data_IF_127473239349
#
_entry.id   IF_127473239349
#
_cell.length_a   1.000
_cell.length_b   1.000
_cell.length_c   1.000
_cell.angle_alpha   90.00
_cell.angle_beta   90.00
_cell.angle_gamma   90.00
#
_symmetry.space_group_name_H-M   'P 1'
#
loop_
_entity.id
_entity.type
_entity.pdbx_description
1 polymer ?
#
# COMPACT_ATOMS: atom_id res chain seq x y z
N UNK A 1 49.85 17.83 -14.84
CA UNK A 1 48.44 17.30 -15.49
C UNK A 1 47.71 17.10 -13.82
N UNK A 2 46.64 17.91 -13.61
CA UNK A 2 45.90 18.12 -12.08
C UNK A 2 44.64 17.03 -12.41
N UNK A 3 44.55 16.04 -11.99
CA UNK A 3 43.51 15.48 -12.10
C UNK A 3 42.13 16.00 -11.51
N UNK A 4 40.76 16.74 -12.24
CA UNK A 4 39.87 16.90 -12.13
C UNK A 4 38.96 15.93 -11.28
N UNK A 5 39.01 15.87 -10.01
CA UNK A 5 38.47 15.57 -8.93
C UNK A 5 36.81 15.21 -9.28
N UNK A 6 36.13 14.96 -9.85
CA UNK A 6 34.82 15.07 -10.17
C UNK A 6 33.93 14.55 -8.87
N UNK A 7 33.64 15.39 -8.05
CA UNK A 7 32.62 15.28 -7.14
C UNK A 7 31.53 15.15 -7.42
N UNK A 8 30.82 13.88 -7.54
CA UNK A 8 29.79 13.43 -7.70
C UNK A 8 28.84 14.19 -6.47
N UNK A 9 28.40 14.68 -6.70
CA UNK A 9 27.29 15.45 -5.49
C UNK A 9 25.86 14.79 -5.74
N UNK A 10 25.83 13.76 -5.14
CA UNK A 10 24.86 12.73 -5.69
C UNK A 10 24.41 12.66 -3.90
N UNK A 11 24.74 13.22 -3.13
CA UNK A 11 24.27 13.31 -1.76
C UNK A 11 22.97 14.66 -1.56
N UNK A 12 22.04 14.16 -2.50
CA UNK A 12 21.11 14.93 -2.20
C UNK A 12 20.05 14.20 -0.89
N UNK A 13 20.50 15.33 -0.11
CA UNK A 13 19.85 14.58 1.49
C UNK A 13 18.57 14.84 1.40
N UNK A 14 17.40 12.70 1.38
CA UNK A 14 16.72 12.79 1.11
C UNK A 14 16.00 13.45 2.39
N UNK A 15 15.51 14.34 2.75
CA UNK A 15 14.33 14.48 3.70
C UNK A 15 12.91 13.65 3.44
N UNK A 16 13.47 12.21 4.36
CA UNK A 16 12.10 11.49 4.47
C UNK A 16 11.12 12.59 5.59
N UNK A 17 10.21 12.85 5.05
CA UNK A 17 9.10 13.46 5.47
C UNK A 17 8.79 12.01 6.30
N UNK A 18 8.73 11.83 7.90
CA UNK A 18 8.38 11.35 8.56
C UNK A 18 6.85 10.28 8.61
N UNK A 19 7.10 9.22 7.33
CA UNK A 19 5.51 8.94 7.26
C UNK A 19 5.31 8.37 8.68
N UNK A 20 4.01 8.72 9.21
CA UNK A 20 3.36 8.09 10.06
C UNK A 20 3.92 6.90 11.02
N UNK A 21 4.71 7.22 11.84
CA UNK A 21 5.23 6.09 12.67
C UNK A 21 4.08 5.58 13.59
N UNK A 22 2.83 5.29 13.38
CA UNK A 22 1.69 4.24 13.74
C UNK A 22 1.21 3.11 12.83
N UNK A 23 1.36 1.59 13.22
CA UNK A 23 1.10 0.67 12.58
C UNK A 23 -0.37 0.60 12.80
N UNK A 24 -0.93 0.82 11.56
CA UNK A 24 -2.58 0.60 10.92
C UNK A 24 -2.68 -0.83 11.49
N UNK A 25 -3.92 -1.02 12.17
CA UNK A 25 -4.39 -2.74 11.71
C UNK A 25 -6.04 -2.59 11.14
N UNK A 26 -5.37 -2.64 9.67
CA UNK A 26 -6.62 -3.22 8.59
C UNK A 26 -7.33 -4.20 8.73
N UNK A 27 -8.80 -3.65 8.60
CA UNK A 27 -9.83 -5.56 8.69
C UNK A 27 -10.18 -5.31 7.10
N UNK A 28 -10.04 -6.22 6.26
CA UNK A 28 -10.60 -6.11 5.30
C UNK A 28 -11.79 -8.04 4.86
N UNK A 29 -12.61 -7.49 4.48
CA UNK A 29 -14.12 -8.08 4.43
C UNK A 29 -14.27 -8.75 3.07
N UNK A 30 -14.92 -9.87 3.03
CA UNK A 30 -15.10 -10.82 1.69
C UNK A 30 -16.67 -10.50 1.57
N UNK A 31 -17.21 -9.54 1.94
CA UNK A 31 -18.57 -9.00 1.58
C UNK A 31 -18.49 -7.57 1.76
N UNK A 32 -19.62 -6.58 1.22
CA UNK A 32 -19.96 -5.03 1.41
C UNK A 32 -20.69 -5.34 2.98
N UNK A 33 -20.66 -3.89 3.41
CA UNK A 33 -20.84 -3.88 4.98
C UNK A 33 -20.13 -4.20 5.91
N UNK A 34 -19.03 -4.85 5.65
CA UNK A 34 -18.07 -5.71 6.67
C UNK A 34 -18.87 -6.88 7.06
N UNK A 35 -19.68 -7.65 5.98
CA UNK A 35 -19.56 -8.79 6.13
C UNK A 35 -18.78 -10.35 5.55
N UNK A 36 -19.01 -11.40 6.13
CA UNK A 36 -18.43 -12.70 5.28
C UNK A 36 -17.05 -12.83 6.25
N UNK A 37 -16.00 -13.12 5.06
CA UNK A 37 -14.79 -14.05 6.07
C UNK A 37 -13.80 -12.50 6.05
N UNK A 38 -13.07 -12.41 6.99
CA UNK A 38 -12.28 -11.58 7.27
C UNK A 38 -10.82 -11.61 7.65
N UNK A 39 -10.14 -10.39 7.10
CA UNK A 39 -8.62 -10.43 7.32
C UNK A 39 -7.94 -9.27 7.53
N UNK A 40 -7.36 -9.60 8.77
CA UNK A 40 -6.71 -8.58 9.49
C UNK A 40 -5.07 -8.42 8.71
N UNK A 41 -5.18 -7.16 8.22
CA UNK A 41 -3.50 -6.79 8.05
C UNK A 41 -3.08 -5.40 9.12
N UNK A 42 -1.70 -5.74 9.14
CA UNK A 42 -0.80 -4.24 10.09
C UNK A 42 -0.20 -3.60 8.97
N UNK A 43 -0.18 -3.06 8.68
CA UNK A 43 0.06 -1.76 7.65
C UNK A 43 1.35 -0.83 8.51
N UNK A 44 2.54 -0.54 8.43
CA UNK A 44 3.56 0.02 8.78
C UNK A 44 3.83 1.03 8.34
N UNK A 45 5.31 1.11 7.96
CA UNK A 45 6.13 1.91 6.56
C UNK A 45 5.97 1.29 5.07
N UNK A 46 6.07 -0.11 4.98
CA UNK A 46 6.01 -0.80 4.06
C UNK A 46 5.33 -1.56 3.20
N UNK A 47 4.93 -1.83 2.26
CA UNK A 47 4.37 -2.68 1.28
C UNK A 47 3.93 -4.58 1.85
N UNK A 48 2.57 -4.88 2.29
CA UNK A 48 2.19 -5.81 2.32
C UNK A 48 1.29 -6.60 1.41
N UNK A 49 1.84 -7.68 0.99
CA UNK A 49 1.38 -8.85 0.22
C UNK A 49 0.27 -9.52 1.03
N UNK A 50 0.44 -9.85 2.65
CA UNK A 50 -0.34 -11.04 3.18
C UNK A 50 -1.84 -11.71 2.87
N UNK A 51 -2.11 -10.85 2.13
CA UNK A 51 -4.28 -11.54 1.63
C UNK A 51 -3.23 -12.45 1.06
N UNK A 52 -2.36 -12.40 -0.31
CA UNK A 52 -2.27 -13.27 -1.21
C UNK A 52 -1.31 -14.80 -0.30
N UNK A 53 -1.19 -14.47 0.38
CA UNK A 53 -0.60 -15.73 1.52
C UNK A 53 -1.13 -16.25 2.35
N UNK A 54 -2.05 -14.90 2.74
CA UNK A 54 -3.21 -16.04 3.71
C UNK A 54 -4.32 -16.65 2.63
N UNK A 55 -4.39 -16.84 1.80
CA UNK A 55 -5.57 -16.88 0.78
C UNK A 55 -6.97 -15.76 0.81
N UNK A 56 -6.47 -15.17 1.00
CA UNK A 56 -7.46 -14.10 1.06
C UNK A 56 -7.44 -12.87 -0.29
N UNK A 57 -6.74 -13.88 -1.33
CA UNK A 57 -6.22 -12.87 -2.69
C UNK A 57 -7.36 -12.48 -3.44
N UNK A 58 -7.78 -11.06 -4.52
CA UNK A 58 -8.77 -11.15 -4.90
C UNK A 58 -10.36 -11.47 -4.33
N UNK A 59 -10.71 -11.19 -3.15
CA UNK A 59 -11.71 -11.13 -1.96
C UNK A 59 -12.22 -9.92 -1.06
N UNK A 60 -11.67 -8.59 -1.39
CA UNK A 60 -11.69 -8.01 -0.45
C UNK A 60 -12.87 -6.86 -1.05
N UNK A 61 -13.95 -6.88 -0.41
CA UNK A 61 -15.13 -5.72 -0.78
C UNK A 61 -15.56 -4.75 -0.36
N UNK A 62 -15.14 -4.75 1.52
CA UNK A 62 -15.19 -3.78 2.40
C UNK A 62 -13.79 -4.08 2.88
N UNK A 63 -13.93 -2.89 3.78
CA UNK A 63 -12.27 -2.16 4.93
C UNK A 63 -12.80 -1.42 5.59
N UNK A 64 -12.46 -2.10 6.95
CA UNK A 64 -12.58 -1.21 8.11
C UNK A 64 -11.39 -0.85 8.47
N UNK A 65 -11.16 0.66 9.06
CA UNK A 65 -9.84 0.97 9.83
C UNK A 65 -10.05 1.69 11.05
N UNK A 66 -9.24 1.74 12.05
CA UNK A 66 -9.38 2.04 13.29
C UNK A 66 -9.71 3.41 13.80
N UNK A 67 -9.45 4.00 12.19
CA UNK A 67 -9.90 6.15 12.59
C UNK A 67 -10.03 6.41 11.54
N UNK A 68 -10.85 7.62 11.40
CA UNK A 68 -11.46 8.48 10.26
C UNK A 68 -10.37 8.81 9.28
N UNK A 69 -9.23 9.12 10.12
CA UNK A 69 -8.56 9.81 9.47
C UNK A 69 -7.53 8.54 8.86
N UNK A 70 -7.24 7.56 9.41
CA UNK A 70 -6.45 6.42 8.86
C UNK A 70 -6.57 6.24 7.61
N UNK A 71 -5.50 6.17 6.61
CA UNK A 71 -5.50 6.00 5.45
C UNK A 71 -4.15 4.94 4.89
N UNK A 72 -4.98 3.69 3.63
CA UNK A 72 -4.02 2.86 3.56
C UNK A 72 -4.69 3.19 1.68
N UNK A 73 -3.76 2.61 1.09
CA UNK A 73 -3.54 1.87 -0.24
C UNK A 73 -3.84 0.72 -0.60
N UNK A 74 -4.96 0.48 -1.42
CA UNK A 74 -5.10 -1.24 -1.95
C UNK A 74 -4.30 -1.19 -3.11
N UNK A 75 -3.80 -2.54 -3.66
CA UNK A 75 -3.26 -2.67 -4.95
C UNK A 75 -3.46 -4.43 -5.52
N UNK A 76 -4.01 -3.86 -6.78
CA UNK A 76 -4.36 -4.50 -7.61
C UNK A 76 -3.43 -5.79 -7.13
N UNK A 77 -2.19 -5.85 -7.39
CA UNK A 77 -1.44 -6.90 -7.82
C UNK A 77 -0.74 -6.85 -6.28
N UNK A 78 0.40 -8.24 -6.19
CA UNK A 78 1.33 -8.67 -5.04
C UNK A 78 2.20 -7.58 -5.33
N UNK A 79 3.07 -7.27 -4.25
CA UNK A 79 4.26 -6.47 -3.35
C UNK A 79 4.38 -4.80 -4.26
N UNK A 80 2.83 -4.45 -4.10
CA UNK A 80 2.42 -3.36 -4.18
C UNK A 80 2.28 -2.85 -5.86
N UNK A 81 1.87 -3.61 -7.02
CA UNK A 81 1.34 -3.17 -8.07
C UNK A 81 0.57 -3.00 -9.04
N UNK A 82 0.54 -2.63 -10.23
CA UNK A 82 -0.93 -2.82 -10.91
C UNK A 82 -1.98 -1.33 -10.65
N UNK A 83 -2.95 -1.40 -9.88
CA UNK A 83 -3.82 -0.68 -10.17
C UNK A 83 -3.99 -0.04 -8.81
N UNK A 84 -4.16 1.22 -8.24
CA UNK A 84 -4.26 1.10 -6.49
C UNK A 84 -5.34 2.25 -6.34
N UNK A 85 -6.33 1.54 -5.26
CA UNK A 85 -7.01 3.07 -4.55
C UNK A 85 -7.09 3.35 -3.10
N UNK A 86 -6.78 4.80 -2.80
CA UNK A 86 -6.83 5.02 -1.63
C UNK A 86 -8.22 4.97 -0.57
N UNK A 87 -7.48 4.51 0.63
CA UNK A 87 -8.74 4.10 1.57
C UNK A 87 -8.69 4.94 2.60
N UNK A 88 -9.70 6.59 2.51
CA UNK A 88 -9.45 7.28 3.92
C UNK A 88 -10.80 7.09 4.71
N UNK A 89 -10.22 6.57 5.63
CA UNK A 89 -11.36 5.75 6.98
C UNK A 89 -11.99 4.66 5.93
N UNK A 90 -12.89 3.71 6.86
CA UNK A 90 -13.99 2.73 6.36
C UNK A 90 -14.76 2.89 5.37
N UNK A 91 -14.39 1.97 4.48
CA UNK A 91 -15.53 1.72 3.34
C UNK A 91 -15.99 0.55 3.05
N UNK A 92 -17.31 0.78 3.34
CA UNK A 92 -18.80 -0.21 3.03
C UNK A 92 -18.46 -0.75 1.29
N UNK A 93 -17.93 -0.79 0.53
CA UNK A 93 -17.98 -1.23 -0.99
C UNK A 93 -16.54 -0.59 -1.09
N UNK A 94 -15.59 -1.19 -1.72
CA UNK A 94 -13.92 -1.47 -2.26
C UNK A 94 -14.45 -0.54 -3.65
N UNK A 95 -15.16 -0.37 -4.02
CA UNK A 95 -15.57 0.01 -5.43
C UNK A 95 -14.36 -0.37 -6.42
N UNK A 96 -13.62 0.25 -7.14
CA UNK A 96 -12.83 0.04 -8.27
C UNK A 96 -11.71 -1.18 -7.82
N UNK A 97 -11.66 -1.86 -6.64
CA UNK A 97 -10.93 -2.71 -6.11
C UNK A 97 -11.45 -3.51 -5.35
N UNK A 98 -13.03 -4.14 -5.78
CA UNK A 98 -13.74 -4.64 -5.33
C UNK A 98 -13.09 -6.31 -5.62
N UNK A 99 -12.93 -7.39 -5.18
CA UNK A 99 -12.36 -8.79 -5.58
C UNK A 99 -10.86 -8.77 -6.60
N UNK A 100 -10.19 -7.72 -5.87
CA UNK A 100 -8.95 -7.49 -6.47
C UNK A 100 -8.18 -6.97 -5.98
N UNK A 101 -7.94 -7.06 -4.69
CA UNK A 101 -7.20 -6.34 -3.69
C UNK A 101 -6.10 -8.08 -3.25
N UNK A 102 -4.71 -7.33 -3.83
CA UNK A 102 -3.29 -8.73 -3.82
C UNK A 102 -2.60 -8.39 -2.34
N UNK A 103 -2.58 -6.44 -2.14
CA UNK A 103 -1.23 -6.15 -1.39
C UNK A 103 -2.11 -4.69 -1.00
N UNK A 104 -1.89 -4.66 0.33
CA UNK A 104 -1.85 -3.35 1.08
C UNK A 104 -0.61 -2.23 1.20
N UNK A 105 -0.58 -0.73 1.45
CA UNK A 105 0.44 0.20 1.82
C UNK A 105 0.06 1.13 2.65
N UNK A 106 0.40 1.99 3.29
CA UNK A 106 0.52 2.92 3.84
C UNK A 106 0.10 3.89 2.07
N UNK A 107 -0.80 5.17 2.62
CA UNK A 107 -1.12 5.81 1.27
C UNK A 107 0.25 6.74 0.51
N UNK A 108 1.09 7.05 1.74
CA UNK A 108 2.51 8.06 1.32
C UNK A 108 3.29 6.81 0.88
N UNK A 109 3.48 5.53 0.85
CA UNK A 109 3.81 4.46 -0.28
C UNK A 109 4.53 4.56 -0.90
N UNK A 110 5.94 5.26 -1.74
CA UNK A 110 6.64 5.13 -2.71
C UNK A 110 6.69 4.02 -3.37
N UNK A 111 6.07 3.32 -3.74
CA UNK A 111 6.12 1.97 -4.34
C UNK A 111 7.41 1.84 -5.38
N UNK A 112 8.23 0.37 -5.56
CA UNK A 112 9.32 0.47 -6.56
C UNK A 112 8.65 1.18 -7.94
N UNK A 113 9.52 2.03 -7.98
CA UNK A 113 9.37 3.35 -9.39
C UNK A 113 8.90 2.08 -10.60
N UNK A 114 7.74 2.20 -11.33
CA UNK A 114 7.69 2.07 -12.13
C UNK A 114 8.95 1.76 -13.33
N UNK A 115 9.99 1.59 -12.97
CA UNK A 115 10.93 1.18 -13.95
C UNK A 115 10.69 1.10 -15.45
N UNK A 116 10.33 1.58 -16.08
CA UNK A 116 10.00 1.41 -17.57
C UNK A 116 11.26 1.11 -18.28
N UNK A 117 11.65 -0.13 -18.47
CA UNK A 117 12.33 -0.74 -18.99
C UNK A 117 11.97 -0.78 -20.02
N UNK A 118 12.14 0.19 -20.68
CA UNK A 118 11.89 -0.35 -22.43
C UNK A 118 13.23 -0.78 -22.68
N UNK A 119 13.29 -1.54 -24.17
CA UNK A 119 13.81 -2.43 -24.37
C UNK A 119 14.92 -1.55 -25.54
#
# INVERSE_FOLDING_TARGET
MFALLFLCSCCATVLINSQGTGATVVTLFEDINYGGSTFGVTVNADCVSAPVVAGFNDRTTSIQLPSTNDCVTLWEDRDCQGDSFNVIGSQAFADSMNDRTSSVSPCNYVGPSKQSVKP
#
